data_IF_775044552471
#
_entry.id   IF_775044552471
#
_cell.length_a   1.000
_cell.length_b   1.000
_cell.length_c   1.000
_cell.angle_alpha   90.00
_cell.angle_beta   90.00
_cell.angle_gamma   90.00
#
_symmetry.space_group_name_H-M   'P 1'
#
loop_
_entity.id
_entity.type
_entity.pdbx_description
1 polymer ?
#
# COMPACT_ATOMS: atom_id res chain seq x y z
N UNK A 1 -10.74 4.35 7.04
CA UNK A 1 -10.06 3.46 7.15
C UNK A 1 -8.46 3.96 7.38
N UNK A 2 -8.47 3.18 8.42
CA UNK A 2 -6.72 3.56 8.79
C UNK A 2 -6.11 1.91 8.93
N UNK A 3 -4.68 1.86 8.53
CA UNK A 3 -3.70 0.80 8.39
C UNK A 3 -2.20 1.33 8.54
N UNK A 4 -1.56 -0.01 8.78
CA UNK A 4 -0.11 0.17 8.78
C UNK A 4 0.49 -1.09 8.26
N UNK A 5 1.79 -0.74 7.97
CA UNK A 5 2.72 -2.17 7.46
C UNK A 5 3.50 -2.14 8.59
N UNK A 6 3.71 -1.36 9.03
CA UNK A 6 4.45 -1.76 10.38
C UNK A 6 3.77 -2.69 11.64
N UNK A 7 4.33 -4.08 11.86
CA UNK A 7 3.59 -5.31 12.84
C UNK A 7 3.41 -4.75 14.00
N UNK A 8 4.43 -3.65 14.79
CA UNK A 8 4.53 -2.63 16.05
C UNK A 8 3.11 -1.61 16.31
N UNK A 9 2.51 -1.05 15.05
CA UNK A 9 1.32 -0.12 14.93
C UNK A 9 -0.32 -0.84 15.28
N UNK A 10 -0.55 0.04 16.39
CA UNK A 10 -2.16 -0.07 16.48
C UNK A 10 -2.92 -0.55 15.35
N UNK A 11 -2.90 0.00 14.01
CA UNK A 11 -3.20 0.09 13.24
C UNK A 11 -2.74 -0.75 12.22
N UNK A 12 -2.01 -1.82 12.79
CA UNK A 12 -1.52 -2.88 11.86
C UNK A 12 -2.03 -3.72 11.92
N UNK A 13 -2.99 -4.82 10.49
CA UNK A 13 -3.83 -5.72 10.50
C UNK A 13 -3.53 -6.48 9.71
N UNK A 14 -2.51 -7.46 9.68
CA UNK A 14 -2.12 -8.29 8.44
C UNK A 14 -3.30 -8.68 7.22
N UNK A 15 -4.38 -9.39 8.34
CA UNK A 15 -5.69 -9.80 7.38
C UNK A 15 -6.52 -8.71 6.10
N UNK A 16 -6.00 -7.65 6.29
CA UNK A 16 -6.38 -6.27 5.82
C UNK A 16 -5.24 -6.29 4.66
N UNK A 17 -3.92 -6.82 4.77
CA UNK A 17 -2.73 -6.72 3.84
C UNK A 17 -3.22 -7.98 2.70
N UNK A 18 -2.66 -7.34 1.14
CA UNK A 18 -2.62 -6.58 0.24
C UNK A 18 -3.20 -5.50 0.12
N UNK A 19 -2.99 -4.32 0.05
CA UNK A 19 -4.63 -3.17 -0.29
C UNK A 19 -3.20 -2.46 -1.20
N UNK A 20 -4.37 -1.55 -2.01
CA UNK A 20 -3.77 -0.40 -2.55
C UNK A 20 -3.97 0.84 -2.13
N UNK A 21 -3.40 1.99 -1.58
CA UNK A 21 -3.33 3.47 -1.04
C UNK A 21 -3.35 4.30 -2.35
N UNK A 22 -3.84 5.37 -2.25
CA UNK A 22 -3.82 6.19 -2.91
C UNK A 22 -4.40 7.80 -2.65
N UNK A 23 -3.74 9.17 -3.10
CA UNK A 23 -3.48 10.05 -2.88
C UNK A 23 -3.95 10.75 -3.51
N UNK A 24 -4.92 11.69 -3.95
CA UNK A 24 -5.80 12.22 -4.88
C UNK A 24 -5.59 12.18 -5.91
N UNK A 25 -6.33 10.86 -5.94
CA UNK A 25 -6.60 9.86 -6.87
C UNK A 25 -5.31 9.03 -7.45
N UNK A 26 -3.81 9.46 -7.25
CA UNK A 26 -2.61 8.43 -7.49
C UNK A 26 -1.93 7.47 -6.37
N UNK A 27 -1.87 7.05 -7.15
CA UNK A 27 -1.58 5.38 -6.53
C UNK A 27 -0.17 5.71 -5.85
N UNK A 28 -0.02 5.27 -4.40
CA UNK A 28 1.46 5.21 -3.77
C UNK A 28 1.96 3.96 -3.89
N UNK A 29 3.03 3.89 -3.95
CA UNK A 29 4.03 2.63 -4.12
C UNK A 29 4.66 3.21 -2.42
N UNK A 30 5.03 1.79 -1.95
CA UNK A 30 6.24 2.12 -0.71
C UNK A 30 5.19 3.00 0.13
N UNK A 31 3.79 2.69 0.32
CA UNK A 31 3.17 3.66 1.41
C UNK A 31 3.06 1.97 3.03
N UNK A 32 3.58 2.67 4.02
CA UNK A 32 4.04 2.40 5.56
C UNK A 32 2.89 2.28 6.29
N UNK A 33 1.86 4.02 6.03
CA UNK A 33 0.55 4.27 6.70
C UNK A 33 0.06 5.25 5.78
N UNK A 34 -1.47 4.60 5.96
CA UNK A 34 -2.34 5.59 5.37
C UNK A 34 -3.53 5.57 6.60
N UNK A 35 -4.26 6.78 6.63
CA UNK A 35 -5.46 7.32 7.20
C UNK A 35 -6.50 7.89 5.92
N UNK A 36 -7.55 7.56 5.54
CA UNK A 36 -8.62 7.86 4.95
C UNK A 36 -9.66 9.00 5.65
N UNK A 37 -9.50 9.16 7.04
CA UNK A 37 -10.37 9.83 7.58
C UNK A 37 -9.50 11.16 7.99
N UNK A 38 -8.59 11.09 8.36
CA UNK A 38 -7.09 12.29 8.71
C UNK A 38 -6.91 12.44 7.22
N UNK A 39 -7.07 11.92 6.57
CA UNK A 39 -6.21 12.59 5.11
C UNK A 39 -4.78 12.59 4.91
N UNK A 40 -4.62 11.30 5.55
CA UNK A 40 -2.78 11.57 6.00
C UNK A 40 -2.15 10.00 5.02
N UNK A 41 -0.82 10.09 4.68
CA UNK A 41 -0.40 8.90 3.69
C UNK A 41 1.50 9.15 4.72
N UNK A 42 1.58 7.95 4.65
CA UNK A 42 3.49 8.05 5.32
C UNK A 42 3.96 6.95 3.78
N UNK A 43 4.77 7.44 3.52
CA UNK A 43 5.54 6.49 2.20
C UNK A 43 7.10 6.86 2.49
N UNK A 44 7.57 5.22 2.22
CA UNK A 44 9.19 5.42 2.17
C UNK A 44 9.56 6.47 1.10
N UNK A 45 10.34 7.54 1.88
CA UNK A 45 11.56 8.58 0.89
C UNK A 45 12.51 7.77 -0.09
N UNK A 46 12.28 8.41 -1.11
CA UNK A 46 13.13 7.78 -2.49
C UNK A 46 14.40 8.74 -2.65
N UNK A 47 15.73 8.25 -2.83
CA UNK A 47 16.87 8.99 -3.19
C UNK A 47 16.57 9.57 -4.85
N UNK A 48 17.87 10.13 -4.80
CA UNK A 48 17.59 10.92 -6.67
C UNK A 48 17.82 9.80 -7.79
N UNK A 49 18.03 8.00 -7.25
CA UNK A 49 18.27 7.24 -7.90
C UNK A 49 16.83 6.69 -8.20
N UNK A 50 16.13 7.19 -7.10
CA UNK A 50 14.77 6.25 -6.86
C UNK A 50 14.82 4.59 -5.96
N UNK A 51 16.05 4.94 -5.39
CA UNK A 51 15.74 3.91 -4.59
C UNK A 51 15.22 4.52 -2.97
N UNK A 52 15.09 3.81 -1.99
CA UNK A 52 14.25 3.60 -0.75
C UNK A 52 15.42 4.26 0.00
N UNK A 53 15.56 5.53 0.35
CA UNK A 53 16.47 6.60 1.07
C UNK A 53 16.50 5.94 2.35
N UNK A 54 17.68 5.47 2.83
CA UNK A 54 17.76 4.92 4.62
C UNK A 54 19.08 5.80 4.94
N UNK A 55 18.36 5.78 6.51
CA UNK A 55 19.55 7.01 7.42
C UNK A 55 19.59 6.48 8.27
N UNK A 56 21.14 5.96 9.04
CA UNK A 56 21.26 5.50 10.08
C UNK A 56 20.74 3.83 10.34
N UNK A 57 20.47 3.27 9.17
CA UNK A 57 19.59 1.96 9.83
C UNK A 57 18.18 2.04 9.46
N UNK A 58 17.36 3.02 9.48
CA UNK A 58 15.86 3.04 9.52
C UNK A 58 15.78 3.73 7.99
N UNK A 59 14.38 3.63 7.91
CA UNK A 59 13.53 3.91 6.46
C UNK A 59 13.69 5.53 6.63
N UNK A 60 14.27 6.25 5.79
CA UNK A 60 13.42 7.91 5.79
C UNK A 60 12.31 7.58 5.31
N UNK A 61 11.10 8.52 6.11
CA UNK A 61 9.80 8.80 5.28
C UNK A 61 9.46 10.10 5.33
N UNK A 62 8.25 10.32 4.31
CA UNK A 62 7.49 11.30 4.41
C UNK A 62 6.44 11.08 4.23
N UNK A 63 5.34 12.29 5.08
CA UNK A 63 4.34 12.76 5.05
C UNK A 63 3.32 13.51 4.01
N UNK A 64 2.78 12.81 3.40
CA UNK A 64 1.93 13.01 2.48
C UNK A 64 0.35 13.65 3.03
N UNK A 65 -0.47 14.90 2.56
CA UNK A 65 -1.54 14.86 2.96
C UNK A 65 -2.46 14.99 1.63
N UNK A 66 -3.87 14.94 1.64
CA UNK A 66 -5.04 14.86 0.86
C UNK A 66 -5.93 13.83 0.64
N UNK A 67 -6.54 13.68 -0.11
CA UNK A 67 -7.92 12.91 -0.40
C UNK A 67 -7.06 11.43 -0.46
N UNK A 68 -7.33 11.11 1.16
CA UNK A 68 -6.45 9.43 1.47
C UNK A 68 -7.59 7.93 0.38
N UNK A 69 -7.28 6.95 -0.18
CA UNK A 69 -8.52 5.73 -0.84
C UNK A 69 -7.93 5.02 -0.30
N UNK A 70 -8.21 3.95 -0.05
CA UNK A 70 -8.01 2.54 0.81
C UNK A 70 -8.35 1.68 0.11
N UNK A 71 -7.99 0.40 -0.50
CA UNK A 71 -8.84 -0.57 -1.59
C UNK A 71 -7.91 -1.56 -1.52
N UNK A 72 -8.73 -2.88 -1.14
CA UNK A 72 -8.45 -3.71 -1.37
C UNK A 72 -7.55 -4.39 -2.44
N UNK A 73 -6.63 -4.98 -2.38
CA UNK A 73 -6.02 -5.89 -3.55
C UNK A 73 -6.44 -7.31 -4.05
N UNK A 74 -7.58 -6.97 -5.17
CA UNK A 74 -7.99 -8.13 -5.52
C UNK A 74 -7.39 -9.12 -6.61
N UNK A 75 -6.78 -10.12 -6.13
CA UNK A 75 -6.55 -10.67 -7.32
C UNK A 75 -7.16 -11.45 -8.01
N UNK A 76 -7.59 -11.10 -9.36
CA UNK A 76 -8.13 -11.32 -10.12
C UNK A 76 -7.81 -12.90 -10.87
N UNK A 77 -8.93 -14.41 -9.82
CA UNK A 77 -8.27 -15.03 -10.36
C UNK A 77 -8.64 -15.37 -11.50
N UNK A 78 -7.77 -15.60 -13.05
CA UNK A 78 -8.10 -15.94 -13.69
C UNK A 78 -8.25 -17.09 -14.19
N UNK A 79 -9.68 -17.76 -14.29
CA UNK A 79 -10.27 -19.24 -14.28
C UNK A 79 -9.38 -19.59 -15.62
N UNK A 80 -8.18 -20.69 -15.17
CA UNK A 80 -7.99 -21.47 -16.54
C UNK A 80 -9.36 -21.48 -17.69
N UNK A 81 -8.72 -21.42 -18.42
CA UNK A 81 -9.81 -22.22 -19.56
C UNK A 81 -10.09 -23.40 -19.74
N UNK A 82 -11.32 -23.77 -18.96
CA UNK A 82 -11.74 -25.22 -19.03
C UNK A 82 -11.54 -26.09 -20.35
N UNK A 83 -10.22 -27.58 -20.17
CA UNK A 83 -10.37 -27.94 -21.08
C UNK A 83 -11.67 -28.76 -21.82
N UNK A 84 -12.25 -28.14 -22.94
CA UNK A 84 -13.37 -28.76 -23.31
C UNK A 84 -13.05 -30.41 -24.05
N UNK A 85 -13.49 -31.03 -22.81
CA UNK A 85 -13.90 -32.29 -23.31
C UNK A 85 -14.82 -32.88 -24.43
N UNK A 86 -14.01 -33.51 -25.26
CA UNK A 86 -14.70 -34.05 -26.70
C UNK A 86 -15.28 -34.97 -26.45
N UNK A 87 -16.43 -35.34 -27.24
CA UNK A 87 -17.00 -36.86 -27.12
C UNK A 87 -16.29 -37.89 -27.14
#
# INVERSE_FOLDING_TARGET
MRISADPQHPDYNAAMLPVNVYLNGERLNDCVFADEEGGEAIVAARDEHGNIYVVSEEIAVEVMRGQVRITPHYITAVRAPQARNKP
#
